data_IF_927004470976
#
_entry.id   IF_927004470976
#
_cell.length_a   1.000
_cell.length_b   1.000
_cell.length_c   1.000
_cell.angle_alpha   90.00
_cell.angle_beta   90.00
_cell.angle_gamma   90.00
#
_symmetry.space_group_name_H-M   'P 1'
#
loop_
_entity.id
_entity.type
_entity.pdbx_description
1 polymer ?
#
# COMPACT_ATOMS: atom_id res chain seq x y z
N UNK A 1 29.38 1.08 -15.12
CA UNK A 1 28.94 2.50 -14.54
C UNK A 1 28.47 3.16 -13.73
N UNK A 2 29.17 3.16 -13.32
CA UNK A 2 28.79 4.07 -11.94
C UNK A 2 27.30 4.51 -11.82
N UNK A 3 26.76 4.20 -11.24
CA UNK A 3 25.26 4.22 -11.02
C UNK A 3 25.43 6.23 -10.47
N UNK A 4 24.81 6.93 -10.99
CA UNK A 4 24.86 8.51 -10.67
C UNK A 4 23.47 8.46 -9.75
N UNK A 5 23.34 8.75 -8.54
CA UNK A 5 22.58 8.99 -7.65
C UNK A 5 21.80 10.12 -8.10
N UNK A 6 20.44 10.57 -8.05
CA UNK A 6 20.04 11.98 -8.22
C UNK A 6 20.34 12.60 -6.51
N UNK A 7 20.66 14.04 -6.85
CA UNK A 7 20.76 14.94 -5.62
C UNK A 7 19.53 14.96 -4.51
N UNK A 8 19.64 15.01 -3.24
CA UNK A 8 18.84 14.78 -2.11
C UNK A 8 17.67 15.46 -2.26
N UNK A 9 17.72 16.64 -2.92
CA UNK A 9 16.78 17.30 -3.24
C UNK A 9 15.56 16.85 -4.22
N UNK A 10 16.12 16.25 -4.82
CA UNK A 10 15.25 15.39 -6.12
C UNK A 10 14.64 14.15 -5.52
N UNK A 11 15.72 13.80 -4.85
CA UNK A 11 15.41 12.19 -4.29
C UNK A 11 13.80 12.87 -3.23
N UNK A 12 13.73 13.72 -2.61
CA UNK A 12 12.92 14.54 -1.61
C UNK A 12 11.46 14.57 -2.40
N UNK A 13 12.09 15.26 -3.83
CA UNK A 13 10.44 15.70 -4.51
C UNK A 13 9.89 14.61 -4.63
N UNK A 14 10.82 13.32 -5.65
CA UNK A 14 10.16 11.91 -5.31
C UNK A 14 9.31 11.11 -4.82
N UNK A 15 9.94 11.22 -3.44
CA UNK A 15 9.40 10.60 -2.41
C UNK A 15 8.50 11.15 -1.83
N UNK A 16 7.99 12.80 -1.62
CA UNK A 16 6.51 13.14 -2.13
C UNK A 16 5.50 13.07 -2.99
N UNK A 17 5.92 12.50 -4.07
CA UNK A 17 5.06 11.65 -5.06
C UNK A 17 4.47 10.48 -4.90
N UNK A 18 5.54 9.78 -3.84
CA UNK A 18 5.34 8.59 -3.67
C UNK A 18 4.57 7.67 -2.55
N UNK A 19 3.49 7.11 -2.11
CA UNK A 19 3.17 6.36 -1.13
C UNK A 19 3.67 5.27 -1.05
N UNK A 20 4.05 4.77 0.31
CA UNK A 20 4.72 3.62 0.06
C UNK A 20 3.98 2.99 1.68
N UNK A 21 3.42 1.87 1.61
CA UNK A 21 3.09 0.76 2.42
C UNK A 21 3.58 -0.43 2.64
N UNK A 22 4.20 -0.22 3.69
CA UNK A 22 4.92 -1.50 4.01
C UNK A 22 4.81 -2.71 5.26
N UNK A 23 4.97 -3.53 4.99
CA UNK A 23 4.88 -5.08 5.58
C UNK A 23 4.57 -4.78 7.35
N UNK A 24 5.56 -3.97 7.83
CA UNK A 24 5.60 -3.61 9.22
C UNK A 24 4.88 -2.40 9.39
N UNK A 25 3.40 -1.80 9.35
CA UNK A 25 3.00 -0.29 9.35
C UNK A 25 3.80 0.63 9.70
N UNK A 26 4.90 0.51 10.58
CA UNK A 26 5.62 2.00 10.47
C UNK A 26 4.77 2.86 10.96
N UNK A 27 4.25 2.91 12.28
CA UNK A 27 3.27 4.05 12.92
C UNK A 27 4.03 4.65 13.99
N UNK A 28 3.90 5.54 13.91
CA UNK A 28 4.68 6.58 14.66
C UNK A 28 3.89 6.24 16.64
N UNK A 29 4.73 5.59 17.49
CA UNK A 29 4.27 4.95 18.55
C UNK A 29 3.33 5.51 19.57
N UNK A 30 3.56 7.20 19.83
CA UNK A 30 3.77 8.41 20.64
C UNK A 30 2.83 9.44 19.64
N UNK A 31 1.89 8.85 18.57
CA UNK A 31 1.29 10.07 18.04
C UNK A 31 -0.27 9.04 17.82
N UNK A 32 -1.05 9.67 18.14
CA UNK A 32 -2.80 9.29 17.47
C UNK A 32 -2.84 8.96 15.82
N UNK A 33 -3.99 8.05 15.91
CA UNK A 33 -4.50 7.73 14.65
C UNK A 33 -4.30 8.72 13.60
N UNK A 34 -5.45 9.95 13.91
CA UNK A 34 -4.79 11.22 13.51
C UNK A 34 -3.80 11.93 13.13
N UNK A 35 -2.83 12.27 13.98
CA UNK A 35 -1.93 12.19 14.29
C UNK A 35 -0.44 11.89 13.37
N UNK A 36 -0.99 10.41 13.21
CA UNK A 36 -0.17 9.69 11.84
C UNK A 36 -0.35 10.15 10.74
N UNK A 37 -1.84 10.63 10.34
CA UNK A 37 -2.12 10.83 8.78
C UNK A 37 -1.92 12.58 8.82
N UNK A 38 -1.79 13.08 9.33
CA UNK A 38 -1.83 14.53 9.39
C UNK A 38 -0.64 15.04 9.51
N UNK A 39 0.79 14.77 10.38
CA UNK A 39 1.97 14.91 10.47
C UNK A 39 2.69 14.90 9.20
N UNK A 40 2.83 14.36 8.53
CA UNK A 40 3.87 14.62 7.68
C UNK A 40 2.82 15.88 6.15
N UNK A 41 1.29 15.70 5.87
CA UNK A 41 0.76 17.13 5.37
C UNK A 41 1.36 18.34 6.10
N UNK A 42 0.90 18.51 7.23
CA UNK A 42 1.57 19.63 7.70
C UNK A 42 2.82 19.97 8.24
N UNK A 43 3.87 19.03 8.53
CA UNK A 43 5.15 19.49 8.26
C UNK A 43 6.15 19.43 6.82
N UNK A 44 5.65 18.87 6.06
CA UNK A 44 6.53 18.27 4.97
C UNK A 44 5.83 19.67 3.92
N UNK A 45 4.81 18.96 3.69
CA UNK A 45 3.93 19.89 2.69
C UNK A 45 3.39 21.20 3.01
N UNK A 46 3.28 21.54 4.38
CA UNK A 46 2.99 22.75 5.05
C UNK A 46 1.62 23.39 4.29
N UNK A 47 0.59 22.46 4.10
CA UNK A 47 -0.84 22.81 4.23
C UNK A 47 -1.28 23.48 5.40
N UNK A 48 -2.46 23.85 4.72
CA UNK A 48 -3.79 24.28 6.34
C UNK A 48 -3.87 23.42 7.18
N UNK A 49 -3.79 23.63 8.44
CA UNK A 49 -4.49 22.89 8.79
C UNK A 49 -6.02 22.62 9.43
N UNK A 50 -6.50 23.17 9.06
CA UNK A 50 -8.32 22.93 8.67
C UNK A 50 -8.74 22.05 7.57
N UNK A 51 -7.81 22.12 6.70
CA UNK A 51 -8.28 21.43 5.81
C UNK A 51 -7.26 19.94 5.48
N UNK A 52 -6.29 19.80 6.18
CA UNK A 52 -5.97 18.61 6.36
C UNK A 52 -6.23 17.52 7.64
N UNK A 53 -6.92 18.28 8.81
CA UNK A 53 -7.83 17.68 9.55
C UNK A 53 -8.72 17.16 8.51
N UNK A 54 -9.62 18.00 8.03
CA UNK A 54 -10.93 17.63 7.42
C UNK A 54 -10.46 15.94 6.18
N UNK A 55 -9.69 16.48 5.56
CA UNK A 55 -9.05 15.06 4.48
C UNK A 55 -8.72 13.97 5.90
N UNK A 56 -8.45 14.41 6.13
CA UNK A 56 -7.94 13.16 7.61
C UNK A 56 -8.93 12.51 7.87
N UNK A 57 -9.97 13.19 8.96
CA UNK A 57 -11.17 12.38 8.91
C UNK A 57 -11.87 11.54 7.63
N UNK A 58 -11.85 12.24 6.87
CA UNK A 58 -12.38 11.52 5.19
C UNK A 58 -11.91 10.31 4.55
N UNK A 59 -10.43 10.39 5.42
CA UNK A 59 -9.15 9.19 5.26
C UNK A 59 -9.63 8.17 5.88
N UNK A 60 -9.70 8.59 7.29
CA UNK A 60 -10.68 7.75 8.21
C UNK A 60 -11.39 7.31 8.05
N UNK A 61 -12.82 7.78 7.63
CA UNK A 61 -13.98 6.87 6.72
C UNK A 61 -13.22 6.28 5.60
N UNK A 62 -12.69 6.15 4.74
CA UNK A 62 -12.43 5.06 3.87
C UNK A 62 -11.43 4.13 4.63
N UNK A 63 -10.99 4.27 5.19
CA UNK A 63 -10.79 2.68 6.02
C UNK A 63 -11.24 2.12 7.47
N UNK A 64 -12.59 2.41 6.99
CA UNK A 64 -13.50 2.37 7.96
C UNK A 64 -12.77 2.44 9.29
N UNK A 65 -12.20 3.70 10.08
CA UNK A 65 -11.34 3.58 11.32
C UNK A 65 -11.71 5.33 12.20
N UNK A 66 -12.90 5.60 11.39
CA UNK A 66 -13.02 6.97 12.36
C UNK A 66 -13.36 7.19 13.49
N UNK A 67 -13.89 6.44 14.13
CA UNK A 67 -13.75 6.26 15.37
C UNK A 67 -12.77 5.58 16.32
N UNK A 68 -11.67 5.40 15.92
CA UNK A 68 -10.59 5.42 16.53
C UNK A 68 -9.42 6.47 16.01
N UNK A 69 -9.69 7.63 15.71
CA UNK A 69 -9.32 9.18 15.31
C UNK A 69 -8.20 9.45 16.55
N UNK A 70 -8.84 9.27 17.98
CA UNK A 70 -7.74 9.55 19.11
C UNK A 70 -6.93 8.27 19.54
N UNK A 71 -6.91 6.96 18.96
CA UNK A 71 -6.37 6.13 19.29
C UNK A 71 -5.06 6.07 18.97
N UNK A 72 -4.39 5.65 19.80
CA UNK A 72 -2.90 5.15 19.35
C UNK A 72 -2.37 4.05 19.24
N UNK A 73 -1.41 3.55 18.17
CA UNK A 73 -1.51 2.15 17.41
C UNK A 73 -0.98 1.11 18.57
N UNK A 74 -0.91 1.40 20.14
CA UNK A 74 -0.86 0.20 20.52
C UNK A 74 -2.00 -0.17 20.70
N UNK A 75 -3.37 0.56 20.71
CA UNK A 75 -4.77 -0.02 21.01
C UNK A 75 -5.41 -0.89 19.96
N UNK A 76 -4.53 -1.02 19.07
CA UNK A 76 -5.23 -1.22 17.60
C UNK A 76 -4.61 -2.85 17.00
N UNK A 77 -5.55 -3.56 16.67
CA UNK A 77 -5.37 -4.51 15.84
C UNK A 77 -4.46 -4.75 14.20
N UNK A 78 -3.62 -5.49 14.31
CA UNK A 78 -2.61 -5.72 12.93
C UNK A 78 -3.29 -5.07 12.00
N UNK A 79 -3.91 -5.41 11.29
CA UNK A 79 -5.24 -4.66 10.47
C UNK A 79 -5.89 -3.29 10.39
N UNK A 80 -6.16 -2.74 11.70
CA UNK A 80 -6.32 -1.71 12.02
C UNK A 80 -5.23 -0.53 11.36
N UNK A 81 -4.03 -1.18 12.34
CA UNK A 81 -2.70 -0.43 12.29
C UNK A 81 -2.03 -0.20 10.66
N UNK A 82 -2.20 -1.56 9.81
CA UNK A 82 -2.16 -1.50 8.44
C UNK A 82 -2.96 -0.28 7.38
N UNK A 83 -4.42 0.00 8.12
CA UNK A 83 -5.72 0.47 7.04
C UNK A 83 -5.07 2.07 7.76
N UNK A 84 -4.37 2.26 8.91
CA UNK A 84 -4.07 3.36 9.01
C UNK A 84 -2.82 3.96 7.97
N UNK A 85 -1.64 3.08 8.29
CA UNK A 85 -0.69 3.48 7.41
C UNK A 85 -1.09 3.28 5.65
N UNK A 86 -1.86 3.01 5.37
CA UNK A 86 -2.23 3.24 4.02
C UNK A 86 -3.27 4.50 3.79
N UNK A 87 -4.10 5.01 4.66
CA UNK A 87 -4.35 6.52 5.35
C UNK A 87 -3.47 7.67 5.45
N UNK A 88 -2.34 6.83 5.99
CA UNK A 88 -1.08 7.92 6.43
C UNK A 88 -0.57 8.20 5.23
N UNK A 89 -0.27 6.93 4.13
CA UNK A 89 0.43 7.67 2.68
C UNK A 89 -0.50 7.81 1.93
N UNK A 90 -2.28 7.92 1.83
CA UNK A 90 -3.02 8.98 0.63
C UNK A 90 -3.31 10.08 1.28
N UNK A 91 -2.54 10.45 2.62
CA UNK A 91 -2.75 11.87 3.28
C UNK A 91 -2.00 12.53 2.28
N UNK A 92 -0.47 12.10 1.72
CA UNK A 92 0.76 13.33 1.06
C UNK A 92 -0.06 13.24 -0.49
N UNK A 93 -1.54 12.92 -0.51
CA UNK A 93 -2.09 12.94 -2.04
C UNK A 93 -0.69 12.37 -3.41
N UNK A 94 -0.30 11.30 -3.25
CA UNK A 94 0.49 10.79 -3.87
C UNK A 94 0.15 10.58 -5.45
N UNK A 95 1.15 10.45 -6.92
CA UNK A 95 0.85 9.90 -7.64
C UNK A 95 0.57 8.45 -8.07
N UNK A 96 1.51 7.23 -7.30
CA UNK A 96 1.82 6.05 -6.94
C UNK A 96 1.45 5.90 -5.60
N UNK A 97 1.07 4.99 -5.65
CA UNK A 97 0.80 3.88 -4.01
C UNK A 97 1.70 2.71 -4.33
N UNK A 98 3.15 2.64 -3.20
CA UNK A 98 3.50 1.42 -3.35
C UNK A 98 3.06 0.55 -2.21
N UNK A 99 2.88 -0.81 -2.27
CA UNK A 99 2.66 -1.50 -1.43
C UNK A 99 3.19 -2.98 -1.17
N UNK A 100 4.16 -2.87 0.04
CA UNK A 100 5.54 -4.01 0.58
C UNK A 100 4.63 -5.01 0.81
N UNK A 101 4.35 -6.27 0.71
CA UNK A 101 3.14 -7.14 1.15
C UNK A 101 2.31 -6.87 2.14
N UNK A 102 1.46 -6.01 1.87
CA UNK A 102 0.31 -5.52 3.03
C UNK A 102 -0.16 -6.17 3.96
N UNK A 103 -0.41 -7.35 3.44
CA UNK A 103 -1.11 -8.34 4.41
C UNK A 103 -0.29 -9.98 5.06
N UNK A 104 0.96 -9.80 4.67
CA UNK A 104 1.90 -10.62 5.23
C UNK A 104 2.12 -11.33 6.78
N UNK A 105 1.81 -10.34 7.30
CA UNK A 105 2.21 -9.82 9.25
C UNK A 105 0.64 -9.90 9.60
N UNK A 106 -0.38 -10.28 8.84
CA UNK A 106 -1.89 -10.11 9.47
C UNK A 106 -2.49 -11.50 9.46
N UNK A 107 -3.40 -11.82 10.46
CA UNK A 107 -4.04 -13.07 10.24
C UNK A 107 -5.28 -13.10 9.25
N UNK A 108 -5.86 -14.37 8.85
CA UNK A 108 -6.57 -14.17 8.02
C UNK A 108 -8.21 -13.06 7.79
N UNK A 109 -8.58 -13.10 9.12
CA UNK A 109 -9.51 -12.27 9.46
C UNK A 109 -9.30 -11.00 8.85
N UNK A 110 -8.11 -10.56 9.44
CA UNK A 110 -7.66 -8.92 9.57
C UNK A 110 -6.63 -8.54 8.03
N UNK A 111 -6.70 -9.57 7.35
CA UNK A 111 -6.30 -9.72 6.04
C UNK A 111 -6.94 -8.98 5.06
N UNK A 112 -8.50 -9.90 5.28
CA UNK A 112 -9.66 -9.45 3.83
C UNK A 112 -9.70 -8.23 4.54
N UNK A 113 -9.98 -7.23 5.77
CA UNK A 113 -10.23 -5.84 5.91
C UNK A 113 -9.53 -4.92 5.39
N UNK A 114 -8.21 -5.63 5.18
CA UNK A 114 -6.77 -4.66 4.37
C UNK A 114 -7.06 -4.63 2.71
N UNK A 115 -7.55 -6.41 2.40
CA UNK A 115 -7.85 -6.30 1.05
C UNK A 115 -8.85 -5.44 0.20
N UNK A 116 -9.70 -5.59 1.17
CA UNK A 116 -11.37 -4.57 1.05
C UNK A 116 -10.49 -3.34 0.64
N UNK A 117 -10.05 -2.98 1.19
CA UNK A 117 -9.89 -1.30 1.98
C UNK A 117 -8.77 -1.38 0.55
N UNK A 118 -8.18 -1.72 0.53
CA UNK A 118 -7.10 -1.57 -1.08
C UNK A 118 -8.02 -1.82 -3.17
N UNK A 119 -9.00 -2.75 -2.65
CA UNK A 119 -9.96 -2.85 -3.45
C UNK A 119 -11.05 -1.70 -3.84
N UNK A 120 -11.40 -0.79 -2.49
CA UNK A 120 -11.85 0.62 -2.62
C UNK A 120 -11.18 1.06 -3.09
N UNK A 121 -9.41 1.74 -3.20
CA UNK A 121 -8.45 2.16 -3.69
C UNK A 121 -8.41 2.04 -5.22
N UNK A 122 -8.64 0.95 -5.86
CA UNK A 122 -8.55 0.64 -6.99
C UNK A 122 -10.07 0.78 -7.61
N UNK A 123 -10.71 1.14 -7.12
CA UNK A 123 -12.16 1.38 -7.59
C UNK A 123 -12.11 2.97 -7.93
N UNK A 124 -11.33 3.75 -7.40
CA UNK A 124 -10.95 5.08 -6.89
C UNK A 124 -9.97 5.14 -8.35
N UNK A 125 -9.79 4.62 -8.92
CA UNK A 125 -8.27 4.84 -9.73
C UNK A 125 -7.11 5.06 -9.23
N UNK A 126 -7.02 4.73 -8.15
CA UNK A 126 -5.60 4.90 -7.57
C UNK A 126 -4.63 4.47 -8.33
N UNK A 127 -3.61 5.10 -9.01
CA UNK A 127 -2.40 3.99 -9.66
C UNK A 127 -1.13 3.57 -8.69
N UNK A 128 -0.92 2.17 -8.37
CA UNK A 128 -0.54 1.23 -7.73
C UNK A 128 0.20 -0.13 -7.74
N UNK A 129 1.59 -0.18 -7.51
CA UNK A 129 2.03 -1.26 -7.50
C UNK A 129 2.28 -2.05 -5.94
N UNK A 130 2.07 -3.32 -6.34
CA UNK A 130 1.72 -4.48 -5.16
C UNK A 130 2.98 -5.99 -5.18
N UNK A 131 3.61 -5.85 -4.08
CA UNK A 131 4.31 -6.70 -4.20
C UNK A 131 3.52 -7.57 -2.89
N UNK A 132 3.21 -9.24 -3.56
CA UNK A 132 2.37 -9.68 -2.68
C UNK A 132 2.59 -11.15 -3.38
N UNK A 133 2.39 -11.79 -1.71
CA UNK A 133 2.31 -13.58 -2.53
C UNK A 133 0.64 -14.28 -2.14
N UNK A 134 -0.20 -13.09 -2.14
CA UNK A 134 -1.51 -13.58 -2.39
C UNK A 134 -2.05 -13.45 -3.51
N UNK A 135 -2.10 -15.05 -4.37
CA UNK A 135 -2.57 -14.81 -5.82
C UNK A 135 -3.71 -14.87 -6.11
N UNK A 136 -4.81 -14.63 -5.11
CA UNK A 136 -6.23 -14.30 -5.41
C UNK A 136 -6.32 -12.93 -5.18
N UNK A 137 -5.75 -12.34 -4.02
CA UNK A 137 -5.61 -11.01 -4.18
C UNK A 137 -5.15 -10.30 -5.48
N UNK A 138 -4.02 -11.15 -6.32
CA UNK A 138 -3.57 -10.87 -7.76
C UNK A 138 -4.30 -10.80 -8.51
N UNK A 139 -4.75 -11.83 -8.85
CA UNK A 139 -5.78 -12.38 -9.67
C UNK A 139 -7.41 -10.97 -9.66
N UNK A 140 -7.66 -11.22 -8.44
CA UNK A 140 -8.97 -10.10 -8.28
C UNK A 140 -8.89 -8.73 -8.39
N UNK A 141 -7.82 -8.46 -8.03
CA UNK A 141 -7.91 -6.65 -7.83
C UNK A 141 -6.70 -6.04 -9.35
N UNK A 142 -5.71 -7.02 -9.65
CA UNK A 142 -5.02 -6.17 -10.44
C UNK A 142 -5.04 -6.10 -11.76
N UNK A 143 -4.55 -5.22 -12.61
CA UNK A 143 -5.20 -5.06 -13.84
C UNK A 143 -4.17 -5.68 -14.94
N UNK A 144 -2.48 -5.73 -14.53
CA UNK A 144 -1.54 -6.53 -14.88
C UNK A 144 -1.07 -6.95 -13.93
N UNK A 145 -0.23 -8.68 -14.19
CA UNK A 145 0.60 -8.82 -12.90
C UNK A 145 1.97 -9.35 -14.13
N UNK A 146 2.92 -8.86 -12.95
CA UNK A 146 4.65 -9.32 -13.47
C UNK A 146 5.18 -10.44 -12.32
N UNK A 147 5.49 -11.72 -13.02
CA UNK A 147 6.23 -12.40 -12.32
C UNK A 147 7.58 -12.39 -12.42
N UNK A 148 8.04 -12.05 -11.50
CA UNK A 148 9.44 -12.13 -10.82
C UNK A 148 10.14 -12.92 -10.27
N UNK A 149 11.43 -13.69 -10.87
CA UNK A 149 12.44 -14.32 -10.34
C UNK A 149 13.51 -14.19 -10.60
N UNK A 150 14.67 -14.26 -9.65
CA UNK A 150 16.09 -13.78 -9.79
C UNK A 150 16.17 -12.69 -10.16
N UNK A 151 15.57 -11.71 -9.74
CA UNK A 151 15.59 -10.32 -9.61
C UNK A 151 15.16 -9.67 -11.24
N UNK A 152 14.63 -10.87 -12.23
CA UNK A 152 14.06 -10.86 -13.33
C UNK A 152 12.51 -10.66 -13.24
N UNK A 153 12.08 -10.03 -14.78
CA UNK A 153 10.31 -9.95 -15.13
C UNK A 153 10.70 -11.25 -16.06
N UNK A 154 10.24 -12.42 -15.60
CA UNK A 154 10.06 -13.72 -16.46
C UNK A 154 8.60 -13.58 -17.40
N UNK A 155 7.95 -13.04 -16.91
CA UNK A 155 6.72 -12.87 -17.51
C UNK A 155 5.56 -11.74 -16.89
N UNK A 156 4.84 -11.20 -18.01
CA UNK A 156 3.94 -10.02 -17.38
C UNK A 156 2.84 -10.19 -18.35
N UNK A 157 1.65 -9.95 -17.86
CA UNK A 157 0.55 -10.07 -18.33
C UNK A 157 -1.28 -10.05 -17.89
N UNK A 158 -2.06 -9.99 -18.14
CA UNK A 158 -3.36 -9.87 -17.40
C UNK A 158 -3.96 -11.05 -16.55
N UNK A 159 -4.51 -10.69 -15.66
CA UNK A 159 -4.60 -11.79 -14.48
C UNK A 159 -5.33 -13.38 -15.05
N UNK A 160 -5.63 -13.18 -16.23
CA UNK A 160 -6.12 -14.26 -16.42
C UNK A 160 -5.82 -15.10 -17.57
N UNK A 161 -4.36 -14.11 -17.87
CA UNK A 161 -3.70 -15.04 -18.90
C UNK A 161 -2.41 -15.79 -17.98
N UNK A 162 -2.07 -14.42 -17.55
CA UNK A 162 -0.40 -15.19 -16.13
C UNK A 162 -1.51 -16.59 -15.55
N UNK A 163 -2.33 -16.52 -14.98
CA UNK A 163 -2.49 -17.68 -14.15
C UNK A 163 -3.38 -18.45 -14.74
N UNK A 164 -3.81 -18.73 -16.05
CA UNK A 164 -4.64 -19.83 -16.69
C UNK A 164 -3.85 -20.08 -17.82
N UNK A 165 -2.97 -19.60 -18.39
CA UNK A 165 -2.15 -19.82 -19.54
C UNK A 165 -0.88 -19.44 -19.55
N UNK A 166 0.08 -19.67 -18.33
CA UNK A 166 1.56 -19.09 -18.39
C UNK A 166 2.08 -19.83 -19.54
N UNK A 167 3.23 -19.24 -19.77
CA UNK A 167 4.11 -19.28 -20.85
C UNK A 167 5.64 -19.85 -20.44
N UNK A 168 5.89 -18.75 -19.24
CA UNK A 168 7.01 -19.55 -18.20
C UNK A 168 6.97 -20.94 -17.48
N UNK A 169 8.13 -21.63 -18.34
CA UNK A 169 8.15 -22.84 -17.62
C UNK A 169 8.57 -22.99 -16.31
N UNK A 170 9.00 -21.41 -15.52
CA UNK A 170 9.36 -21.30 -13.92
C UNK A 170 8.03 -20.91 -13.37
N UNK A 171 7.01 -19.85 -14.39
CA UNK A 171 5.51 -19.80 -13.70
C UNK A 171 4.89 -20.80 -13.31
N UNK A 172 4.61 -21.66 -14.47
CA UNK A 172 4.04 -22.90 -14.48
C UNK A 172 4.11 -24.10 -12.92
N UNK A 173 5.43 -23.65 -13.17
CA UNK A 173 5.98 -25.20 -12.05
C UNK A 173 5.69 -24.27 -10.20
N UNK A 174 5.95 -22.95 -10.42
CA UNK A 174 5.54 -22.03 -9.69
C UNK A 174 4.21 -22.37 -9.38
N UNK A 175 3.79 -22.04 -9.68
CA UNK A 175 1.80 -22.07 -9.72
C UNK A 175 1.17 -23.61 -9.06
N UNK A 176 1.98 -24.73 -9.66
CA UNK A 176 1.61 -25.65 -9.41
C UNK A 176 2.04 -26.26 -7.92
N UNK A 177 3.37 -25.66 -7.26
CA UNK A 177 3.45 -25.80 -5.72
C UNK A 177 3.04 -25.24 -5.37
N UNK A 178 1.49 -24.01 -5.34
CA UNK A 178 0.71 -23.47 -4.74
C UNK A 178 -0.61 -23.82 -4.86
N UNK A 179 -0.49 -24.95 -5.05
CA UNK A 179 -2.00 -26.32 -5.18
C UNK A 179 -1.37 -27.37 -4.12
#
# INVERSE_FOLDING_TARGET
>A
GTAKYPHEKEVRRICTKTGMVFQHFNLFPHLTCLENITVAPLRILKRDKAAVLAEAMELLDVVGLRNKADNYPAQLSGGQKQRIAIARALAMNPQIMLFDEPTSALDPETTNEVIVTIQKLVARAVTMLIVTHDMRFARDSASRVLFMDEGKILEENTPEKLFECPESPRLRAFLQSIH
#
